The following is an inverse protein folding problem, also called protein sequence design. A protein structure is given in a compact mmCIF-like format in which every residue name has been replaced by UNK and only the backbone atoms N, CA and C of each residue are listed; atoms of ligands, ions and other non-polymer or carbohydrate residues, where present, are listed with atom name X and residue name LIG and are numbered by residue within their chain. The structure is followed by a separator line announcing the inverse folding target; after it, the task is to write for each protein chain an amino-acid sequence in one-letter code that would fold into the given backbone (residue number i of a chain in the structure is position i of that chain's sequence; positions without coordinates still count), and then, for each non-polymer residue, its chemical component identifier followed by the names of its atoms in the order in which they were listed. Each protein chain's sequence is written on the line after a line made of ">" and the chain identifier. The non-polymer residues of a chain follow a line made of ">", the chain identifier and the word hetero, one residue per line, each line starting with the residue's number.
data_IF_579546740665
#
_entry.id   IF_579546740665
#
_cell.length_a   1.000
_cell.length_b   1.000
_cell.length_c   1.000
_cell.angle_alpha   90.00
_cell.angle_beta   90.00
_cell.angle_gamma   90.00
#
_symmetry.space_group_name_H-M   'P 1'
#
loop_
_entity.id
_entity.type
_entity.pdbx_description
1 polymer ?
#
# COMPACT_ATOMS: atom_id res chain seq x y z
N UNK A 1 -90.68 -51.48 104.88
CA UNK A 1 -90.76 -52.18 103.33
C UNK A 1 -89.49 -52.74 103.14
N UNK A 2 -89.18 -53.77 103.18
CA UNK A 2 -87.43 -54.11 103.34
C UNK A 2 -86.81 -53.73 101.69
N UNK A 3 -85.81 -52.87 102.03
CA UNK A 3 -85.20 -52.70 100.36
C UNK A 3 -85.07 -53.11 99.59
N UNK A 4 -85.25 -54.54 99.57
CA UNK A 4 -84.91 -55.59 98.55
C UNK A 4 -86.27 -56.03 97.85
N UNK A 5 -87.44 -55.53 98.21
CA UNK A 5 -88.14 -55.19 97.48
C UNK A 5 -88.50 -54.35 96.40
N UNK A 6 -88.18 -53.19 96.88
CA UNK A 6 -88.14 -52.10 96.07
C UNK A 6 -87.43 -52.34 94.95
N UNK A 7 -85.83 -53.06 95.51
CA UNK A 7 -84.73 -52.77 93.88
C UNK A 7 -85.93 -54.21 93.50
N UNK A 8 -85.82 -55.42 93.49
CA UNK A 8 -86.98 -56.14 92.60
C UNK A 8 -88.14 -55.69 91.81
N UNK A 9 -88.53 -55.05 92.32
CA UNK A 9 -89.48 -54.11 91.15
C UNK A 9 -89.11 -52.92 90.21
N UNK A 10 -88.00 -52.56 90.56
CA UNK A 10 -87.39 -51.25 89.91
C UNK A 10 -86.69 -52.43 88.93
N UNK A 11 -85.82 -53.56 88.89
CA UNK A 11 -85.27 -54.62 87.94
C UNK A 11 -86.14 -54.88 87.31
N UNK A 12 -87.66 -55.63 87.38
CA UNK A 12 -88.75 -55.40 86.83
C UNK A 12 -89.16 -54.39 85.50
N UNK A 13 -89.72 -53.65 85.91
CA UNK A 13 -90.06 -52.69 85.73
C UNK A 13 -88.63 -52.18 84.42
N UNK A 14 -87.51 -52.10 84.79
CA UNK A 14 -86.34 -52.09 83.91
C UNK A 14 -86.34 -52.70 82.69
N UNK A 15 -86.86 -54.07 83.10
CA UNK A 15 -86.28 -55.26 82.14
C UNK A 15 -87.84 -54.96 80.77
N UNK A 16 -89.26 -54.65 81.54
CA UNK A 16 -89.80 -54.86 80.91
C UNK A 16 -90.03 -53.62 79.48
N UNK A 17 -88.87 -52.08 80.22
CA UNK A 17 -88.64 -51.21 79.58
C UNK A 17 -87.83 -51.00 78.62
N UNK A 18 -86.82 -52.13 78.62
CA UNK A 18 -85.59 -52.87 77.60
C UNK A 18 -86.28 -53.57 76.55
N UNK A 19 -87.00 -54.59 77.39
CA UNK A 19 -88.18 -55.28 76.18
C UNK A 19 -89.35 -54.33 75.39
N UNK A 20 -89.63 -53.29 75.73
CA UNK A 20 -90.63 -53.06 74.72
C UNK A 20 -89.97 -51.71 73.85
N UNK A 21 -88.51 -51.04 74.37
CA UNK A 21 -87.56 -50.11 73.68
C UNK A 21 -86.93 -51.37 72.09
N UNK A 22 -87.02 -52.56 72.43
CA UNK A 22 -86.21 -52.93 71.26
C UNK A 22 -86.64 -53.70 70.29
N UNK A 23 -88.42 -53.33 70.78
CA UNK A 23 -89.39 -54.03 69.65
C UNK A 23 -89.74 -52.75 69.18
N UNK A 24 -89.73 -51.39 69.45
CA UNK A 24 -89.88 -50.35 69.02
C UNK A 24 -88.51 -49.98 67.78
N UNK A 25 -87.79 -50.33 68.18
CA UNK A 25 -85.97 -50.04 67.27
C UNK A 25 -86.28 -51.18 66.11
N UNK A 26 -86.42 -52.36 66.23
CA UNK A 26 -86.98 -53.14 65.61
C UNK A 26 -88.03 -52.93 63.87
N UNK A 27 -88.82 -52.51 64.70
CA UNK A 27 -90.16 -52.02 63.73
C UNK A 27 -89.58 -50.25 63.00
N UNK A 28 -88.93 -49.52 63.67
CA UNK A 28 -88.44 -48.67 63.35
C UNK A 28 -87.14 -49.12 62.49
N UNK A 29 -86.37 -50.04 62.28
CA UNK A 29 -84.99 -50.14 61.62
C UNK A 29 -85.85 -51.19 60.30
N UNK A 30 -86.98 -51.87 60.30
CA UNK A 30 -87.67 -52.43 59.14
C UNK A 30 -88.08 -51.10 58.21
N UNK A 31 -88.92 -50.58 58.87
CA UNK A 31 -89.36 -49.11 57.72
C UNK A 31 -88.55 -48.00 57.31
N UNK A 32 -87.28 -48.20 57.39
CA UNK A 32 -86.00 -47.19 57.82
C UNK A 32 -85.56 -48.21 56.33
N UNK A 33 -85.18 -49.00 56.26
CA UNK A 33 -84.90 -50.09 55.64
C UNK A 33 -85.55 -49.91 54.31
N UNK A 34 -86.88 -49.72 54.03
CA UNK A 34 -87.53 -49.58 52.99
C UNK A 34 -87.12 -48.83 52.44
N UNK A 35 -86.87 -47.31 52.77
CA UNK A 35 -86.22 -46.23 52.01
C UNK A 35 -85.14 -45.74 52.22
N UNK A 36 -84.00 -46.13 52.22
CA UNK A 36 -82.58 -46.40 52.82
C UNK A 36 -81.71 -45.14 51.91
N UNK A 37 -81.65 -45.17 50.92
CA UNK A 37 -81.93 -43.88 49.62
C UNK A 37 -81.31 -42.79 50.31
N UNK A 38 -82.69 -42.54 51.02
CA UNK A 38 -83.26 -41.10 51.87
C UNK A 38 -82.58 -41.01 52.98
N UNK A 39 -82.55 -41.95 53.98
CA UNK A 39 -81.58 -41.78 55.21
C UNK A 39 -80.37 -41.97 55.22
N UNK A 40 -79.75 -42.66 54.20
CA UNK A 40 -78.21 -43.05 54.27
C UNK A 40 -76.82 -41.77 54.38
N UNK A 41 -77.64 -41.01 53.94
CA UNK A 41 -76.76 -39.81 54.11
C UNK A 41 -76.50 -38.75 55.25
N UNK A 42 -77.70 -39.14 56.34
CA UNK A 42 -78.15 -37.99 57.26
C UNK A 42 -76.83 -38.76 58.65
N UNK A 43 -76.35 -37.58 58.92
CA UNK A 43 -75.49 -37.98 60.14
C UNK A 43 -75.90 -38.43 61.72
N UNK A 44 -77.43 -38.66 61.34
CA UNK A 44 -77.48 -39.06 62.72
C UNK A 44 -77.75 -41.12 63.11
N UNK A 45 -78.14 -41.08 61.68
CA UNK A 45 -77.86 -42.66 61.19
C UNK A 45 -76.78 -43.52 60.12
N UNK A 46 -76.05 -42.30 60.02
CA UNK A 46 -75.10 -43.01 59.15
C UNK A 46 -74.24 -44.08 60.22
N UNK A 47 -73.76 -43.67 61.15
CA UNK A 47 -73.15 -44.65 61.76
C UNK A 47 -73.58 -46.11 62.36
N UNK A 48 -75.31 -46.13 62.35
CA UNK A 48 -75.68 -47.50 62.31
C UNK A 48 -76.09 -47.79 60.99
N UNK A 49 -75.18 -47.39 59.97
CA UNK A 49 -75.69 -48.52 58.45
C UNK A 49 -75.62 -50.35 58.51
N UNK A 50 -74.82 -50.54 59.83
CA UNK A 50 -74.38 -51.92 59.89
C UNK A 50 -76.03 -52.48 60.20
N UNK A 51 -76.53 -51.80 60.99
CA UNK A 51 -78.35 -52.19 61.44
C UNK A 51 -78.41 -52.71 60.25
N UNK A 52 -78.82 -52.14 58.78
CA UNK A 52 -79.64 -52.08 57.96
C UNK A 52 -78.88 -52.67 57.02
N UNK A 53 -78.07 -53.34 57.10
CA UNK A 53 -76.93 -54.48 56.16
C UNK A 53 -75.81 -53.65 55.03
N UNK A 54 -75.63 -52.57 55.31
CA UNK A 54 -74.89 -52.14 54.62
C UNK A 54 -73.73 -51.30 55.75
N UNK A 55 -72.55 -51.63 54.62
CA UNK A 55 -71.19 -51.05 55.58
C UNK A 55 -70.86 -49.66 55.79
N UNK A 56 -70.52 -49.38 57.07
CA UNK A 56 -70.77 -47.63 57.66
C UNK A 56 -69.72 -46.96 56.87
N UNK A 57 -68.39 -47.43 56.57
CA UNK A 57 -67.45 -46.91 56.18
C UNK A 57 -67.55 -47.29 54.31
N UNK A 58 -68.01 -47.43 53.80
CA UNK A 58 -68.66 -47.24 52.21
C UNK A 58 -69.49 -46.39 52.34
N UNK A 59 -70.60 -46.61 53.00
CA UNK A 59 -71.67 -45.58 53.11
C UNK A 59 -71.21 -44.02 53.83
N UNK A 60 -70.43 -44.19 54.50
CA UNK A 60 -69.49 -42.36 54.50
C UNK A 60 -68.79 -42.29 53.34
N UNK A 61 -68.13 -43.02 52.87
CA UNK A 61 -67.29 -42.74 51.33
C UNK A 61 -67.79 -41.94 50.46
N UNK A 62 -69.02 -42.61 50.30
CA UNK A 62 -70.00 -42.46 49.11
C UNK A 62 -71.09 -41.26 49.54
N UNK A 63 -71.26 -40.71 50.58
CA UNK A 63 -72.02 -39.47 51.17
C UNK A 63 -70.87 -38.67 50.88
N UNK A 64 -70.08 -38.51 51.40
CA UNK A 64 -68.62 -37.46 51.56
C UNK A 64 -68.15 -37.30 50.06
N UNK A 65 -68.00 -38.38 49.36
CA UNK A 65 -67.61 -38.17 47.86
C UNK A 65 -69.16 -37.25 46.87
N UNK A 66 -70.20 -37.67 47.38
CA UNK A 66 -71.39 -37.19 46.52
C UNK A 66 -71.41 -35.41 46.86
N UNK A 67 -71.34 -35.05 48.58
CA UNK A 67 -71.00 -34.24 48.94
C UNK A 67 -70.01 -33.32 48.62
N UNK A 68 -68.74 -33.83 48.58
CA UNK A 68 -67.79 -33.22 47.67
C UNK A 68 -68.05 -32.71 45.82
N UNK A 69 -68.50 -33.58 45.55
CA UNK A 69 -68.69 -33.78 44.21
C UNK A 69 -69.73 -32.06 43.66
N UNK A 70 -71.04 -32.23 44.64
CA UNK A 70 -71.87 -31.56 44.55
C UNK A 70 -71.66 -30.01 44.98
N UNK A 71 -71.09 -29.53 46.22
CA UNK A 71 -70.85 -28.32 46.50
C UNK A 71 -69.84 -27.49 46.00
N UNK A 72 -68.54 -28.53 45.78
CA UNK A 72 -67.00 -27.86 45.59
C UNK A 72 -67.59 -26.62 44.11
N UNK A 73 -68.40 -26.78 43.35
CA UNK A 73 -68.85 -25.62 42.19
C UNK A 73 -68.75 -24.34 42.86
N UNK A 74 -69.97 -24.11 43.98
CA UNK A 74 -70.44 -23.75 44.55
C UNK A 74 -69.43 -23.03 45.33
N UNK A 75 -68.79 -23.48 46.36
CA UNK A 75 -67.64 -22.97 47.28
C UNK A 75 -66.67 -22.52 46.49
N UNK A 76 -66.07 -23.25 45.07
CA UNK A 76 -65.30 -22.55 44.32
C UNK A 76 -65.39 -21.37 43.52
N UNK A 77 -66.66 -21.01 42.91
CA UNK A 77 -67.42 -20.39 42.09
C UNK A 77 -66.51 -19.15 42.16
N UNK A 78 -66.03 -18.31 43.36
CA UNK A 78 -64.88 -17.03 43.28
C UNK A 78 -63.31 -17.25 43.07
N UNK A 79 -63.33 -18.63 43.60
CA UNK A 79 -61.66 -19.41 43.69
C UNK A 79 -61.14 -19.46 42.23
N UNK A 80 -62.54 -20.32 41.84
CA UNK A 80 -61.40 -20.51 40.04
C UNK A 80 -61.87 -19.41 39.47
N UNK A 81 -62.69 -18.45 39.04
CA UNK A 81 -62.07 -17.06 38.19
C UNK A 81 -61.07 -16.72 38.75
N UNK A 82 -60.35 -16.04 40.06
CA UNK A 82 -59.00 -16.24 40.29
C UNK A 82 -58.13 -16.78 39.54
N UNK A 83 -57.86 -18.30 40.16
CA UNK A 83 -57.64 -19.18 39.53
C UNK A 83 -57.40 -19.37 37.85
N UNK A 84 -58.04 -19.29 37.26
CA UNK A 84 -58.10 -19.12 35.50
C UNK A 84 -57.99 -17.96 35.16
N UNK A 85 -57.56 -16.70 36.13
CA UNK A 85 -57.30 -15.33 35.95
C UNK A 85 -55.31 -15.54 36.10
N UNK A 86 -55.06 -16.21 36.84
CA UNK A 86 -53.65 -16.47 37.44
C UNK A 86 -53.49 -17.38 36.67
N UNK A 87 -54.03 -18.50 35.86
CA UNK A 87 -53.73 -19.37 34.53
C UNK A 87 -53.17 -18.61 33.51
N UNK A 88 -54.36 -17.31 33.30
CA UNK A 88 -54.25 -16.52 31.60
C UNK A 88 -52.86 -16.00 31.73
N UNK A 89 -52.58 -15.25 33.12
CA UNK A 89 -51.38 -14.36 32.98
C UNK A 89 -49.94 -15.16 33.22
N UNK A 90 -50.16 -16.56 33.99
CA UNK A 90 -48.51 -17.21 34.19
C UNK A 90 -48.98 -17.64 32.52
N UNK A 91 -49.98 -17.88 31.35
CA UNK A 91 -49.49 -18.42 30.45
C UNK A 91 -49.10 -17.29 29.03
N UNK A 92 -49.85 -16.03 29.61
CA UNK A 92 -49.37 -14.83 28.98
C UNK A 92 -48.05 -14.35 29.02
N UNK A 93 -47.46 -14.76 30.25
CA UNK A 93 -45.82 -14.45 30.47
C UNK A 93 -44.81 -15.58 30.23
N UNK A 94 -45.56 -16.71 29.95
CA UNK A 94 -44.65 -17.55 29.15
C UNK A 94 -44.49 -17.48 27.65
N UNK A 95 -45.47 -17.41 27.27
CA UNK A 95 -45.63 -16.75 26.13
C UNK A 95 -44.80 -15.47 25.62
N UNK A 96 -44.90 -14.24 26.39
CA UNK A 96 -43.80 -13.06 26.48
C UNK A 96 -42.75 -13.58 26.43
N UNK A 97 -42.05 -14.67 27.47
CA UNK A 97 -41.05 -14.79 27.63
C UNK A 97 -40.40 -15.65 26.69
N UNK A 98 -41.25 -16.50 26.03
CA UNK A 98 -40.71 -17.38 24.77
C UNK A 98 -40.57 -16.72 22.97
N UNK A 99 -41.42 -15.64 23.16
CA UNK A 99 -41.23 -14.37 22.35
C UNK A 99 -39.82 -13.31 22.29
N UNK A 100 -39.94 -13.16 23.92
CA UNK A 100 -38.79 -12.14 23.76
C UNK A 100 -36.65 -13.09 23.85
N UNK A 101 -37.49 -14.42 23.85
CA UNK A 101 -36.24 -15.07 23.67
C UNK A 101 -35.79 -15.70 22.09
N UNK A 102 -37.28 -15.52 21.81
CA UNK A 102 -36.71 -15.41 19.93
C UNK A 102 -36.43 -14.41 19.54
N UNK A 103 -36.81 -13.08 19.79
CA UNK A 103 -36.21 -11.97 19.66
C UNK A 103 -34.58 -11.68 19.74
N UNK A 104 -34.24 -12.17 20.75
CA UNK A 104 -32.59 -11.98 21.30
C UNK A 104 -32.11 -12.91 20.68
N UNK A 105 -32.72 -14.54 20.33
CA UNK A 105 -32.21 -15.62 18.76
C UNK A 105 -32.00 -14.59 17.31
N UNK A 106 -33.29 -14.13 17.19
CA UNK A 106 -33.06 -13.63 15.87
C UNK A 106 -32.03 -12.25 15.62
N UNK A 107 -32.04 -11.33 16.89
CA UNK A 107 -31.19 -10.60 17.11
C UNK A 107 -29.76 -10.74 16.92
N UNK A 108 -29.37 -12.12 17.46
CA UNK A 108 -28.35 -12.50 17.96
C UNK A 108 -27.59 -12.85 16.14
N UNK A 109 -28.62 -13.69 15.60
CA UNK A 109 -28.55 -14.42 14.30
C UNK A 109 -28.41 -13.34 12.83
N UNK A 110 -29.00 -12.16 13.50
CA UNK A 110 -28.93 -10.82 12.40
C UNK A 110 -27.75 -10.15 12.58
N UNK A 111 -27.07 -9.97 13.87
CA UNK A 111 -25.56 -9.44 13.78
C UNK A 111 -24.69 -10.43 13.58
N UNK A 112 -24.71 -11.69 13.83
CA UNK A 112 -23.84 -12.50 13.26
C UNK A 112 -23.61 -12.69 11.80
N UNK A 113 -25.33 -12.55 10.93
CA UNK A 113 -24.89 -12.69 9.86
C UNK A 113 -24.90 -11.35 8.94
N UNK A 114 -24.62 -9.86 9.65
CA UNK A 114 -23.99 -8.52 9.42
C UNK A 114 -22.24 -8.79 9.62
N UNK A 115 -22.45 -9.07 10.11
CA UNK A 115 -20.81 -9.44 10.84
C UNK A 115 -20.59 -10.61 9.69
N UNK A 116 -20.71 -11.51 9.31
CA UNK A 116 -20.55 -12.37 8.68
C UNK A 116 -20.20 -11.57 7.42
N UNK A 117 -21.41 -10.87 6.29
CA UNK A 117 -21.23 -10.63 4.73
C UNK A 117 -20.35 -9.31 5.52
N UNK A 118 -20.06 -8.51 6.49
CA UNK A 118 -18.92 -7.57 6.62
C UNK A 118 -17.41 -8.27 5.85
N UNK A 119 -17.17 -9.52 6.78
CA UNK A 119 -16.26 -10.01 7.11
C UNK A 119 -15.60 -10.74 5.90
N UNK A 120 -16.83 -11.41 5.01
CA UNK A 120 -16.40 -11.90 3.88
C UNK A 120 -16.27 -10.75 2.51
N UNK A 121 -16.54 -9.15 2.98
CA UNK A 121 -16.52 -8.18 1.60
C UNK A 121 -14.98 -7.72 1.98
N UNK A 122 -14.60 -7.83 3.15
CA UNK A 122 -13.41 -7.02 4.07
C UNK A 122 -12.02 -8.48 3.19
N UNK A 123 -12.08 -9.70 3.47
CA UNK A 123 -11.56 -11.06 2.93
C UNK A 123 -11.04 -10.62 1.36
N UNK A 124 -12.30 -10.41 0.80
CA UNK A 124 -12.36 -10.58 -0.81
C UNK A 124 -11.10 -8.99 -1.20
N UNK A 125 -11.78 -7.89 -0.37
CA UNK A 125 -10.71 -6.78 -0.85
C UNK A 125 -8.84 -7.05 -0.48
N UNK A 126 -8.92 -7.82 0.88
CA UNK A 126 -7.18 -8.15 1.27
C UNK A 126 -6.80 -9.01 -0.04
N UNK A 127 -7.77 -10.31 -0.34
CA UNK A 127 -7.71 -10.72 -1.37
C UNK A 127 -6.90 -10.21 -2.51
N UNK A 128 -7.66 -8.93 -3.11
CA UNK A 128 -7.25 -8.49 -4.07
C UNK A 128 -5.75 -7.02 -4.08
N UNK A 129 -6.00 -6.90 -2.98
CA UNK A 129 -5.00 -6.27 -2.41
C UNK A 129 -3.35 -6.99 -2.09
N UNK A 130 -3.53 -8.25 -2.09
CA UNK A 130 -2.84 -9.12 -2.18
C UNK A 130 -2.09 -9.69 -3.78
N UNK A 131 -3.04 -9.89 -4.33
CA UNK A 131 -2.80 -9.41 -5.84
C UNK A 131 -2.23 -8.69 -6.40
N UNK A 132 -2.17 -7.68 -6.09
CA UNK A 132 -1.89 -5.94 -6.52
C UNK A 132 -0.53 -5.93 -6.10
N UNK A 133 -0.07 -6.68 -5.01
CA UNK A 133 1.22 -6.34 -4.12
C UNK A 133 2.13 -7.45 -4.95
N UNK A 134 1.67 -8.93 -5.41
CA UNK A 134 2.13 -9.66 -6.00
C UNK A 134 2.47 -9.14 -7.55
N UNK A 135 1.63 -8.22 -8.10
CA UNK A 135 1.70 -8.06 -9.74
C UNK A 135 2.78 -6.73 -9.44
N UNK A 136 2.99 -5.95 -8.68
CA UNK A 136 3.79 -5.12 -8.24
C UNK A 136 5.39 -5.58 -8.08
N UNK A 137 5.49 -6.50 -7.60
CA UNK A 137 6.94 -6.88 -7.24
C UNK A 137 7.36 -8.16 -8.74
N UNK A 138 6.61 -8.36 -9.66
CA UNK A 138 6.50 -8.98 -10.73
C UNK A 138 6.99 -7.51 -11.36
N UNK A 139 6.23 -6.80 -11.60
CA UNK A 139 6.95 -5.72 -12.62
C UNK A 139 8.19 -5.26 -12.20
N UNK A 140 8.45 -5.02 -11.16
CA UNK A 140 9.78 -4.57 -10.24
C UNK A 140 10.87 -5.64 -10.70
N UNK A 141 10.45 -6.98 -10.31
CA UNK A 141 11.42 -7.63 -10.82
C UNK A 141 11.67 -7.71 -12.39
N UNK A 142 11.25 -7.53 -13.38
CA UNK A 142 11.26 -7.13 -14.93
C UNK A 142 12.10 -6.14 -14.99
N UNK A 143 11.98 -5.13 -14.44
CA UNK A 143 12.57 -3.94 -14.77
C UNK A 143 13.80 -4.39 -13.75
N UNK A 144 14.31 -4.50 -13.06
CA UNK A 144 15.53 -5.05 -12.89
C UNK A 144 16.28 -5.87 -13.79
N UNK A 145 15.45 -6.39 -14.07
CA UNK A 145 16.07 -7.40 -14.95
C UNK A 145 16.46 -7.06 -16.60
N UNK A 146 15.72 -5.77 -16.92
CA UNK A 146 15.90 -5.38 -18.39
C UNK A 146 17.19 -4.14 -18.20
N UNK A 147 16.83 -3.91 -16.59
CA UNK A 147 18.34 -2.55 -16.45
C UNK A 147 19.50 -3.71 -16.56
N UNK A 148 19.22 -4.55 -15.69
CA UNK A 148 20.55 -5.18 -15.66
C UNK A 148 20.88 -6.03 -16.99
N UNK A 149 20.36 -6.36 -17.93
CA UNK A 149 20.73 -7.13 -19.02
C UNK A 149 21.28 -5.64 -20.00
N UNK A 150 20.89 -4.70 -19.72
CA UNK A 150 21.25 -3.03 -20.58
C UNK A 150 22.92 -2.86 -20.12
N UNK A 151 22.73 -3.09 -18.45
CA UNK A 151 24.01 -2.67 -17.98
C UNK A 151 25.62 -4.11 -18.15
N UNK A 152 25.18 -5.23 -18.68
CA UNK A 152 25.78 -6.24 -18.86
C UNK A 152 26.38 -6.04 -20.65
N UNK A 153 25.66 -5.54 -21.34
CA UNK A 153 25.43 -5.36 -22.56
C UNK A 153 26.31 -4.51 -23.31
N UNK A 154 26.05 -3.33 -22.10
CA UNK A 154 26.84 -2.28 -21.95
C UNK A 154 28.77 -2.43 -21.79
N UNK A 155 28.81 -2.88 -20.40
CA UNK A 155 29.99 -3.71 -19.96
C UNK A 155 30.72 -4.41 -21.17
N UNK A 156 30.08 -5.53 -21.83
CA UNK A 156 29.86 -6.46 -23.25
C UNK A 156 30.58 -5.33 -24.00
N UNK A 157 30.13 -4.67 -24.80
CA UNK A 157 30.30 -3.50 -25.51
C UNK A 157 31.56 -2.91 -25.35
N UNK A 158 32.14 -2.29 -23.97
CA UNK A 158 33.17 -1.38 -23.66
C UNK A 158 34.63 -2.81 -23.50
N UNK A 159 34.10 -3.74 -22.85
CA UNK A 159 35.50 -5.31 -23.06
C UNK A 159 35.62 -5.14 -24.30
N UNK A 160 34.58 -5.04 -25.24
CA UNK A 160 34.94 -5.72 -26.87
C UNK A 160 35.57 -4.59 -27.16
N UNK A 161 35.45 -3.15 -27.35
CA UNK A 161 35.97 -2.39 -27.92
C UNK A 161 37.18 -1.91 -27.48
N UNK A 162 37.82 -2.21 -26.08
CA UNK A 162 38.92 -2.49 -25.83
C UNK A 162 39.92 -3.51 -26.01
N UNK A 163 39.16 -4.61 -25.97
CA UNK A 163 39.75 -5.97 -26.84
C UNK A 163 40.03 -5.79 -28.76
N UNK A 164 39.55 -4.90 -29.37
CA UNK A 164 39.11 -4.36 -30.35
C UNK A 164 40.35 -3.51 -31.03
N UNK A 165 40.42 -2.91 -29.49
CA UNK A 165 41.97 -1.56 -30.20
C UNK A 165 42.99 -2.09 -29.87
N UNK A 166 42.77 -2.72 -28.73
CA UNK A 166 44.61 -3.75 -28.51
C UNK A 166 44.59 -4.73 -29.96
N UNK A 167 43.84 -4.63 -31.11
CA UNK A 167 43.93 -5.65 -32.06
C UNK A 167 45.26 -4.99 -32.88
N UNK A 168 46.37 -5.89 -34.09
CA UNK A 168 47.03 -5.22 -34.47
C UNK A 168 46.67 -4.92 -35.49
N UNK A 169 45.78 -4.63 -36.33
CA UNK A 169 45.05 -3.95 -37.70
C UNK A 169 45.14 -2.20 -36.81
N UNK A 170 44.21 -2.05 -35.18
CA UNK A 170 43.94 -0.76 -34.68
C UNK A 170 45.04 -0.47 -34.33
N UNK A 171 46.17 -0.99 -33.42
CA UNK A 171 47.72 -0.46 -33.28
C UNK A 171 48.37 0.24 -34.42
N UNK A 172 48.05 -0.37 -35.53
CA UNK A 172 48.50 0.26 -36.76
C UNK A 172 47.73 1.65 -36.88
N UNK A 173 46.45 1.57 -37.38
CA UNK A 173 45.81 2.54 -37.51
C UNK A 173 45.76 3.95 -36.87
N UNK A 174 46.21 3.62 -35.42
CA UNK A 174 46.76 4.84 -34.32
C UNK A 174 47.59 5.55 -34.55
N UNK A 175 48.66 4.42 -35.52
CA UNK A 175 50.53 5.17 -35.94
C UNK A 175 50.05 6.27 -36.77
N UNK A 176 49.12 6.30 -37.77
CA UNK A 176 48.46 6.61 -39.09
C UNK A 176 47.64 7.77 -38.49
N UNK A 177 46.43 7.66 -37.26
CA UNK A 177 45.97 8.62 -36.93
C UNK A 177 46.88 9.72 -35.93
N UNK A 178 47.48 9.55 -35.34
CA UNK A 178 48.47 10.27 -34.58
C UNK A 178 49.29 11.13 -35.77
N UNK A 179 49.00 10.63 -36.92
CA UNK A 179 50.34 11.46 -37.84
C UNK A 179 49.41 12.69 -38.24
N UNK A 180 47.98 12.69 -38.21
CA UNK A 180 46.72 13.41 -38.51
C UNK A 180 46.68 14.57 -37.26
N UNK A 181 47.22 14.74 -36.69
CA UNK A 181 47.29 15.44 -35.50
C UNK A 181 46.08 16.36 -35.50
N UNK A 182 45.26 16.98 -34.04
CA UNK A 182 44.35 17.70 -33.93
C UNK A 182 44.90 19.24 -33.88
N UNK A 183 44.88 19.63 -34.30
CA UNK A 183 45.19 21.27 -34.57
C UNK A 183 44.68 21.84 -33.58
N UNK A 184 45.97 22.18 -32.25
CA UNK A 184 46.26 23.15 -31.59
C UNK A 184 47.52 23.87 -31.44
N UNK A 185 46.70 24.88 -32.75
CA UNK A 185 48.16 25.52 -33.20
C UNK A 185 47.94 26.78 -32.43
N UNK A 186 48.85 27.56 -32.20
CA UNK A 186 49.18 29.10 -31.57
C UNK A 186 50.36 29.94 -31.69
N UNK A 187 50.42 31.20 -31.69
CA UNK A 187 51.41 31.92 -31.73
C UNK A 187 52.68 32.30 -30.65
N UNK A 188 53.57 32.74 -30.85
CA UNK A 188 54.59 33.56 -29.87
C UNK A 188 54.03 34.45 -29.65
N UNK A 189 54.35 35.26 -28.41
CA UNK A 189 53.53 36.25 -27.32
C UNK A 189 53.76 37.44 -28.27
N UNK A 190 55.16 37.66 -29.09
CA UNK A 190 56.03 38.99 -29.96
C UNK A 190 55.65 38.85 -30.74
N UNK A 191 54.79 37.56 -31.25
CA UNK A 191 53.55 38.28 -32.49
C UNK A 191 52.87 39.52 -32.99
N UNK A 192 53.45 40.16 -33.73
CA UNK A 192 52.25 41.71 -33.84
C UNK A 192 51.25 41.72 -34.81
N UNK A 193 50.18 41.82 -34.38
CA UNK A 193 49.10 42.26 -35.19
C UNK A 193 48.24 44.00 -35.32
N UNK A 194 48.23 44.02 -36.51
CA UNK A 194 47.36 45.09 -36.84
C UNK A 194 46.28 45.62 -36.38
N UNK A 195 45.65 46.05 -35.86
CA UNK A 195 44.43 46.44 -35.54
C UNK A 195 43.80 47.77 -36.73
N UNK A 196 42.57 47.55 -36.50
CA UNK A 196 41.85 48.57 -37.59
C UNK A 196 41.88 50.08 -37.23
N UNK A 197 42.34 50.56 -36.37
CA UNK A 197 42.97 52.23 -36.20
C UNK A 197 44.31 52.57 -36.56
N UNK A 198 44.88 51.13 -37.09
CA UNK A 198 46.39 51.30 -37.89
C UNK A 198 47.76 51.13 -36.62
N UNK A 199 46.91 51.13 -35.95
CA UNK A 199 48.01 50.73 -34.22
C UNK A 199 48.49 48.87 -34.16
N UNK A 200 49.66 48.91 -33.71
CA UNK A 200 49.95 47.44 -33.67
C UNK A 200 49.75 46.99 -32.32
N UNK A 201 49.38 45.89 -32.24
CA UNK A 201 49.54 45.51 -30.61
C UNK A 201 50.49 43.97 -30.92
N UNK A 202 51.32 43.59 -29.68
CA UNK A 202 51.76 41.88 -29.70
C UNK A 202 50.26 41.34 -29.49
N UNK A 203 50.34 39.89 -29.59
CA UNK A 203 49.74 39.12 -29.10
C UNK A 203 49.01 38.44 -28.00
N UNK A 204 50.35 38.90 -27.48
CA UNK A 204 50.02 38.48 -25.73
C UNK A 204 49.58 39.85 -24.84
N UNK A 205 49.05 41.44 -25.68
CA UNK A 205 48.73 42.40 -25.20
C UNK A 205 47.58 42.59 -26.37
N UNK A 206 47.05 41.81 -26.85
CA UNK A 206 45.80 41.58 -27.55
C UNK A 206 44.78 41.64 -26.46
N UNK A 207 43.34 42.55 -26.42
CA UNK A 207 42.55 42.35 -25.21
C UNK A 207 41.02 41.90 -26.40
N UNK A 208 40.05 41.30 -25.35
CA UNK A 208 38.92 41.18 -25.68
C UNK A 208 37.71 42.24 -26.24
N UNK A 209 37.73 42.20 -27.10
CA UNK A 209 36.86 43.14 -28.29
C UNK A 209 37.60 44.21 -28.50
N UNK A 210 38.95 43.89 -28.78
CA UNK A 210 39.99 44.74 -29.89
C UNK A 210 39.70 44.32 -31.15
N UNK A 211 39.54 45.15 -32.19
CA UNK A 211 39.39 44.57 -33.51
C UNK A 211 40.49 45.17 -34.38
N UNK A 212 40.87 43.83 -34.87
CA UNK A 212 41.71 43.54 -35.97
C UNK A 212 41.71 44.17 -37.06
N UNK A 213 42.10 44.01 -38.05
CA UNK A 213 42.32 44.60 -39.57
C UNK A 213 41.17 43.45 -40.27
N UNK A 214 40.79 44.02 -40.94
CA UNK A 214 39.37 43.29 -41.69
C UNK A 214 38.29 43.81 -40.83
N UNK A 215 37.69 44.16 -40.10
CA UNK A 215 36.92 44.54 -39.02
C UNK A 215 37.04 42.77 -38.33
N UNK A 216 37.64 42.18 -38.02
CA UNK A 216 37.78 41.06 -37.50
C UNK A 216 37.72 41.38 -35.73
N UNK A 217 36.54 40.92 -35.11
CA UNK A 217 35.96 40.89 -33.41
C UNK A 217 36.94 40.24 -32.78
N UNK A 218 38.24 40.17 -31.73
CA UNK A 218 38.55 39.57 -30.68
C UNK A 218 37.54 39.17 -29.62
N UNK A 219 36.73 37.79 -29.84
CA UNK A 219 35.90 37.20 -28.64
C UNK A 219 36.70 36.96 -27.39
N UNK A 220 38.23 35.58 -27.62
CA UNK A 220 38.78 35.57 -26.50
C UNK A 220 40.20 35.40 -26.61
N UNK A 221 41.09 35.42 -25.92
CA UNK A 221 41.97 35.09 -26.05
C UNK A 221 42.69 34.44 -24.82
N UNK A 222 43.86 33.43 -25.43
CA UNK A 222 44.37 32.01 -24.96
C UNK A 222 45.95 32.10 -24.37
N UNK A 223 46.02 31.62 -23.38
CA UNK A 223 47.64 31.61 -22.73
C UNK A 223 47.77 30.35 -22.42
N UNK A 224 48.44 29.29 -23.45
CA UNK A 224 48.57 28.06 -23.14
C UNK A 224 50.39 27.81 -23.17
N UNK A 225 50.34 26.60 -22.06
CA UNK A 225 52.06 25.87 -22.00
C UNK A 225 52.18 25.09 -23.41
N UNK A 226 52.96 25.13 -23.89
CA UNK A 226 53.95 24.22 -24.91
C UNK A 226 54.75 23.47 -24.39
N UNK A 227 54.88 23.20 -23.00
CA UNK A 227 55.73 22.11 -22.70
C UNK A 227 54.71 21.09 -21.80
N UNK A 228 55.35 19.53 -22.12
CA UNK A 228 54.74 18.21 -21.31
C UNK A 228 55.35 18.53 -20.22
N UNK A 229 53.84 18.20 -19.01
CA UNK A 229 53.29 18.25 -17.74
C UNK A 229 54.85 17.15 -17.51
N UNK A 230 56.05 17.52 -16.80
CA UNK A 230 56.93 16.67 -16.03
C UNK A 230 58.14 15.72 -16.83
N UNK A 231 58.23 16.61 -18.39
CA UNK A 231 59.47 15.85 -19.05
C UNK A 231 60.20 17.73 -19.74
N UNK A 232 59.51 18.73 -19.49
CA UNK A 232 60.32 19.85 -20.24
C UNK A 232 60.74 19.65 -21.47
N UNK A 233 59.67 18.44 -22.32
CA UNK A 233 59.36 18.21 -23.30
C UNK A 233 58.66 19.41 -23.82
N UNK A 234 59.21 19.86 -25.59
CA UNK A 234 58.23 21.18 -26.69
C UNK A 234 56.98 19.75 -26.92
N UNK A 235 55.81 20.13 -26.64
CA UNK A 235 54.68 19.71 -26.96
C UNK A 235 54.45 20.10 -28.26
N UNK A 236 54.41 21.18 -29.31
CA UNK A 236 54.78 21.57 -30.87
C UNK A 236 56.30 22.88 -31.01
N UNK A 237 56.32 21.75 -32.08
CA UNK A 237 57.69 22.81 -33.22
C UNK A 237 57.26 23.84 -33.35
N UNK A 238 57.47 24.91 -33.33
CA UNK A 238 57.53 26.54 -33.66
C UNK A 238 58.44 26.98 -35.21
N UNK A 239 57.61 27.11 -36.02
CA UNK A 239 57.99 27.67 -37.48
C UNK A 239 58.10 29.35 -37.39
N UNK A 240 58.92 29.99 -38.09
CA UNK A 240 58.54 31.30 -39.02
C UNK A 240 57.90 31.35 -40.49
N UNK A 241 57.19 32.24 -40.16
CA UNK A 241 56.75 32.62 -41.61
C UNK A 241 57.14 34.09 -41.73
N UNK A 242 58.21 33.94 -42.74
CA UNK A 242 58.52 35.36 -43.50
C UNK A 242 57.57 36.73 -43.86
N UNK A 243 57.82 37.83 -43.57
CA UNK A 243 56.89 39.27 -43.82
C UNK A 243 55.39 39.55 -42.97
N UNK A 244 55.29 39.16 -41.67
CA UNK A 244 53.86 39.54 -41.15
C UNK A 244 53.84 40.80 -41.32
N UNK A 245 53.25 41.18 -40.11
CA UNK A 245 53.35 42.77 -39.61
C UNK A 245 54.29 43.36 -39.02
N UNK A 246 55.48 43.71 -39.76
CA UNK A 246 56.42 44.39 -39.31
C UNK A 246 57.80 43.79 -38.84
N UNK A 247 57.43 42.60 -38.80
CA UNK A 247 58.12 41.51 -38.11
C UNK A 247 57.65 40.08 -38.98
N UNK A 248 58.96 39.04 -38.18
CA UNK A 248 58.70 37.54 -38.39
C UNK A 248 57.81 36.82 -37.86
N UNK A 249 56.68 35.94 -38.22
CA UNK A 249 55.51 35.61 -37.54
C UNK A 249 56.41 33.58 -37.04
N UNK A 250 56.32 34.13 -35.75
CA UNK A 250 56.53 32.78 -34.72
C UNK A 250 55.32 32.06 -34.67
N UNK A 251 55.22 30.67 -35.25
CA UNK A 251 53.48 30.01 -34.71
C UNK A 251 54.33 28.80 -35.32
N UNK A 252 53.31 27.76 -33.85
CA UNK A 252 52.80 26.56 -34.05
C UNK A 252 53.29 25.98 -35.28
N UNK A 253 53.80 24.63 -35.51
CA UNK A 253 53.32 23.56 -36.77
C UNK A 253 52.05 23.25 -37.14
N UNK A 254 51.27 22.98 -36.18
CA UNK A 254 49.99 22.70 -35.75
C UNK A 254 49.35 23.52 -36.26
N UNK A 255 49.31 25.11 -36.65
CA UNK A 255 48.36 26.16 -36.37
C UNK A 255 47.95 26.08 -38.20
N UNK A 256 47.05 26.69 -38.49
CA UNK A 256 46.36 26.89 -39.93
C UNK A 256 46.16 28.13 -40.62
N UNK A 257 47.01 27.62 -41.95
CA UNK A 257 47.34 29.12 -42.53
C UNK A 257 46.70 28.93 -43.99
N UNK A 258 45.93 30.42 -44.56
CA UNK A 258 45.41 30.09 -45.70
C UNK A 258 46.39 30.27 -46.87
N UNK A 259 46.49 28.79 -47.70
CA UNK A 259 47.44 29.11 -48.97
C UNK A 259 46.62 29.23 -49.96
N UNK A 260 46.90 30.31 -50.64
CA UNK A 260 46.35 31.05 -51.92
C UNK A 260 46.59 30.20 -53.11
N UNK A 261 47.58 29.43 -53.15
CA UNK A 261 47.78 28.66 -54.20
C UNK A 261 46.47 27.40 -54.17
N UNK A 262 45.97 26.80 -53.10
CA UNK A 262 45.70 25.69 -52.75
C UNK A 262 44.14 25.88 -52.43
N UNK A 263 44.02 27.10 -51.90
CA UNK A 263 42.44 27.56 -51.94
C UNK A 263 41.88 26.80 -50.76
N UNK A 264 42.67 26.57 -49.62
CA UNK A 264 42.34 26.43 -48.49
C UNK A 264 43.54 26.22 -47.24
N UNK A 265 42.97 26.24 -46.24
CA UNK A 265 44.08 26.20 -44.60
C UNK A 265 44.78 24.93 -44.92
N UNK A 266 45.59 25.17 -44.62
CA UNK A 266 47.20 24.07 -44.53
C UNK A 266 47.87 24.15 -43.01
N UNK A 267 47.96 23.25 -42.30
CA UNK A 267 49.12 23.48 -41.12
C UNK A 267 50.38 23.95 -41.71
N UNK A 268 50.86 24.74 -40.80
CA UNK A 268 52.31 25.84 -41.27
C UNK A 268 53.33 24.95 -41.05
N UNK A 269 53.83 23.81 -40.89
CA UNK A 269 54.71 23.11 -41.03
C UNK A 269 54.56 22.31 -42.21
N UNK A 270 53.94 22.64 -42.82
CA UNK A 270 53.27 21.97 -44.19
C UNK A 270 52.87 23.28 -45.99
N UNK A 271 52.91 24.46 -45.01
CA UNK A 271 52.96 26.02 -45.93
C UNK A 271 54.65 26.10 -46.64
N UNK A 272 54.33 26.14 -47.72
CA UNK A 272 55.59 26.58 -48.86
C UNK A 272 56.59 27.48 -47.96
N UNK A 273 56.39 28.36 -47.34
CA UNK A 273 57.01 29.54 -47.23
C UNK A 273 57.36 29.52 -45.54
N UNK A 274 56.93 28.46 -44.75
CA UNK A 274 57.14 27.91 -43.67
C UNK A 274 58.94 27.57 -43.55
N UNK A 275 59.67 28.03 -42.34
CA UNK A 275 61.10 28.04 -41.65
C UNK A 275 61.18 27.52 -40.49
N UNK A 276 61.21 25.99 -40.41
CA UNK A 276 61.31 25.34 -38.96
C UNK A 276 62.31 25.71 -38.41
N UNK A 277 61.71 26.34 -36.91
CA UNK A 277 63.17 26.99 -36.12
C UNK A 277 63.71 26.13 -35.11
N UNK A 278 64.72 26.88 -34.70
CA UNK A 278 64.77 25.89 -33.19
C UNK A 278 64.90 26.47 -31.91
N UNK A 279 64.02 27.77 -31.75
CA UNK A 279 62.96 28.17 -31.11
C UNK A 279 61.99 27.72 -30.49
N UNK A 280 62.50 27.17 -29.08
CA UNK A 280 61.58 27.08 -27.97
C UNK A 280 60.65 28.18 -27.44
N UNK A 281 59.57 27.16 -27.43
CA UNK A 281 58.02 28.70 -26.93
C UNK A 281 57.78 27.79 -25.55
N UNK A 282 57.79 27.96 -24.58
CA UNK A 282 57.03 27.62 -23.62
C UNK A 282 55.99 27.93 -23.23
N UNK A 283 55.59 29.24 -23.53
CA UNK A 283 54.22 29.72 -23.65
C UNK A 283 53.63 30.18 -25.34
N UNK A 284 52.34 29.81 -25.69
CA UNK A 284 52.06 29.74 -27.06
C UNK A 284 50.68 30.85 -26.77
N UNK A 285 50.71 31.97 -27.77
CA UNK A 285 49.03 32.78 -27.54
C UNK A 285 48.28 32.47 -28.69
N UNK A 286 46.46 32.46 -28.48
CA UNK A 286 46.10 32.09 -29.59
C UNK A 286 44.63 33.03 -28.87
N UNK A 287 43.92 33.84 -30.31
CA UNK A 287 42.67 34.58 -29.99
C UNK A 287 42.01 33.00 -31.02
N UNK A 288 40.13 33.53 -30.21
CA UNK A 288 38.86 33.34 -31.19
C UNK A 288 38.51 34.60 -31.45
N UNK A 289 38.02 34.70 -32.70
CA UNK A 289 37.53 35.59 -33.53
C UNK A 289 36.34 35.51 -33.80
N UNK A 290 35.42 36.47 -34.15
CA UNK A 290 33.94 35.86 -34.71
C UNK A 290 33.78 35.71 -36.06
N UNK A 291 34.55 36.22 -37.15
CA UNK A 291 35.34 35.29 -38.47
C UNK A 291 36.04 34.15 -38.59
N UNK A 292 36.22 33.80 -37.54
CA UNK A 292 37.36 32.56 -37.15
C UNK A 292 38.63 32.76 -38.08
N UNK A 293 39.00 34.09 -38.49
CA UNK A 293 40.29 33.92 -39.13
C UNK A 293 41.28 35.29 -37.86
N UNK A 294 42.27 35.23 -38.34
CA UNK A 294 43.44 36.27 -37.52
C UNK A 294 44.24 36.48 -38.71
N UNK A 295 43.77 37.49 -39.34
CA UNK A 295 45.31 38.45 -40.31
C UNK A 295 46.53 38.97 -39.73
N UNK A 296 47.28 38.29 -40.40
CA UNK A 296 48.99 39.20 -39.41
C UNK A 296 49.45 39.49 -41.35
N UNK A 297 49.80 40.61 -41.33
CA UNK A 297 50.53 41.01 -42.68
C UNK A 297 49.61 40.56 -44.04
N UNK A 298 50.30 40.16 -45.00
CA UNK A 298 49.38 39.21 -46.00
C UNK A 298 48.56 38.12 -45.64
N UNK A 299 48.67 37.19 -44.58
CA UNK A 299 48.61 36.33 -44.76
C UNK A 299 47.20 36.04 -43.41
N UNK A 300 46.61 35.16 -43.82
CA UNK A 300 45.31 34.80 -42.72
C UNK A 300 45.20 33.52 -42.30
N UNK A 301 45.36 33.20 -41.08
CA UNK A 301 45.36 32.25 -39.77
C UNK A 301 44.02 32.26 -39.73
N UNK A 302 43.67 31.01 -38.94
CA UNK A 302 42.38 30.17 -38.92
C UNK A 302 42.65 30.37 -36.88
N UNK A 303 41.64 30.88 -36.44
CA UNK A 303 41.01 30.71 -34.98
C UNK A 303 41.56 29.76 -34.20
N UNK A 304 41.52 29.83 -33.21
CA UNK A 304 41.80 28.26 -32.02
C UNK A 304 40.61 27.40 -32.37
N UNK A 305 39.13 28.32 -32.41
CA UNK A 305 38.20 26.80 -31.83
C UNK A 305 37.84 26.06 -33.24
N UNK A 306 38.13 26.03 -34.66
CA UNK A 306 38.30 25.34 -35.54
C UNK A 306 39.17 24.32 -36.04
N UNK A 307 38.34 23.12 -36.77
CA UNK A 307 38.79 22.28 -37.66
C UNK A 307 39.23 22.27 -38.86
N UNK A 308 40.37 21.48 -39.71
CA UNK A 308 40.51 21.48 -40.92
C UNK A 308 39.43 21.24 -41.96
N UNK A 309 38.28 20.39 -41.30
CA UNK A 309 36.82 20.64 -42.19
C UNK A 309 35.44 21.28 -42.35
N UNK A 310 35.76 22.41 -41.22
CA UNK A 310 35.15 23.62 -41.06
C UNK A 310 35.14 24.41 -41.84
N UNK A 311 36.92 24.93 -42.27
CA UNK A 311 37.64 25.84 -43.05
C UNK A 311 36.57 26.02 -44.43
N UNK A 312 35.95 24.84 -44.81
CA UNK A 312 35.47 25.32 -46.44
C UNK A 312 34.87 26.36 -46.46
N UNK A 313 34.22 27.27 -45.40
CA UNK A 313 33.15 27.63 -45.78
C UNK A 313 33.23 29.45 -45.41
N UNK A 314 34.71 29.67 -45.08
CA UNK A 314 35.20 30.90 -45.00
C UNK A 314 35.46 32.09 -45.66
N UNK A 315 35.79 31.63 -47.47
CA UNK A 315 35.99 32.41 -48.17
C UNK A 315 34.72 32.64 -49.46
N UNK A 316 34.03 33.37 -48.93
CA UNK A 316 33.06 34.12 -50.05
C UNK A 316 33.29 35.53 -50.16
#
# INVERSE_FOLDING_TARGET
>A
MRSSDIIRSIIILLLFSIIYSSIIVSDTILDMNKEWAKYRCNPLFMPFASAFGHSNIDNFKYCVSKISNNNMPDLMGPTKLNIDLLGKMGGNLNTNITSSNGFVSMFRDNIMNSFGSIYGILMGVIAEFYKLSVSMKDVLGKTIGVTRTLVYTLEGSITTMESANDTAFMRSLRKISKLKGKSKGCFSGDTKIKLNTGDYKRIDEIEINDTLEYDTHVLATMKITNITPGTSDMISSVYMIPNGDNDDILVTGSHLIYDNVLGKFVCVRDYRDSIKTKRCLDVVYCLITDNHTIPIGEYIFHDWEDTPNKSKDIVR
#
